data_IF_971215151189
#
_entry.id   IF_971215151189
#
_cell.length_a   1.000
_cell.length_b   1.000
_cell.length_c   1.000
_cell.angle_alpha   90.00
_cell.angle_beta   90.00
_cell.angle_gamma   90.00
#
_symmetry.space_group_name_H-M   'P 1'
#
loop_
_entity.id
_entity.type
_entity.pdbx_description
1 polymer ?
#
# COMPACT_ATOMS: atom_id res chain seq x y z
N UNK A 1 20.63 -5.03 10.94
CA UNK A 1 20.97 -3.65 9.88
C UNK A 1 19.54 -3.63 8.77
N UNK A 2 19.08 -2.96 8.61
CA UNK A 2 17.70 -2.56 8.22
C UNK A 2 17.84 -0.85 7.87
N UNK A 3 16.90 -0.33 6.41
CA UNK A 3 16.82 0.37 5.44
C UNK A 3 15.38 0.68 5.69
N UNK A 4 15.33 1.95 6.46
CA UNK A 4 14.13 2.48 7.40
C UNK A 4 13.94 3.26 6.44
N UNK A 5 12.54 3.00 5.27
CA UNK A 5 12.19 3.55 4.08
C UNK A 5 10.86 3.29 3.79
N UNK A 6 10.00 4.24 3.21
CA UNK A 6 8.85 3.70 2.41
C UNK A 6 9.15 3.32 1.23
N UNK A 7 8.03 2.16 0.82
CA UNK A 7 8.17 1.46 -0.18
C UNK A 7 6.73 1.14 -0.68
N UNK A 8 6.23 1.25 -0.14
CA UNK A 8 4.80 0.96 -0.41
C UNK A 8 3.85 1.86 -1.09
N UNK A 9 2.74 1.45 -2.17
CA UNK A 9 2.55 2.65 -2.97
C UNK A 9 3.61 2.96 -3.90
N UNK A 10 3.37 3.96 -4.86
CA UNK A 10 4.25 4.41 -5.71
C UNK A 10 5.62 4.43 -5.73
N UNK A 11 5.69 4.30 -4.31
CA UNK A 11 7.57 3.95 -4.02
C UNK A 11 8.02 2.15 -4.23
N UNK A 12 6.90 1.46 -4.45
CA UNK A 12 6.86 0.43 -4.90
C UNK A 12 8.30 -0.03 -5.78
N UNK A 13 8.20 0.88 -6.86
CA UNK A 13 9.25 0.72 -7.82
C UNK A 13 10.51 0.77 -7.56
N UNK A 14 11.00 1.29 -6.81
CA UNK A 14 12.46 1.61 -5.98
C UNK A 14 12.82 0.63 -5.33
N UNK A 15 11.97 -1.05 -5.17
CA UNK A 15 13.04 -1.96 -4.15
C UNK A 15 13.94 -2.46 -5.05
N UNK A 16 13.71 -2.70 -6.00
CA UNK A 16 14.67 -3.14 -6.45
C UNK A 16 16.36 -2.44 -7.14
N UNK A 17 16.17 -1.26 -6.78
CA UNK A 17 17.00 -0.20 -6.77
C UNK A 17 17.53 -0.25 -5.66
N UNK A 18 17.34 -0.03 -4.36
CA UNK A 18 17.41 -0.20 -2.94
C UNK A 18 17.54 -1.37 -2.57
N UNK A 19 17.17 -2.62 -2.93
CA UNK A 19 18.00 -4.05 -2.90
C UNK A 19 19.38 -3.93 -3.46
N UNK A 20 19.87 -3.53 -5.24
CA UNK A 20 20.89 -3.17 -5.29
C UNK A 20 22.32 -2.85 -4.21
N UNK A 21 21.60 -1.14 -4.04
CA UNK A 21 22.56 -0.68 -2.94
C UNK A 21 22.96 -1.29 -1.38
N UNK A 22 21.46 -1.59 -1.06
CA UNK A 22 21.59 -2.29 0.43
C UNK A 22 22.14 -3.42 0.02
N UNK A 23 22.74 -4.29 -0.59
CA UNK A 23 22.83 -5.75 -0.30
C UNK A 23 21.48 -7.06 -0.12
N UNK A 24 20.68 -6.32 -0.18
CA UNK A 24 19.39 -6.93 -0.03
C UNK A 24 19.42 -7.12 1.61
N UNK A 25 19.39 -5.86 1.78
CA UNK A 25 19.31 -5.53 3.74
C UNK A 25 17.34 -5.31 4.08
N UNK A 26 17.09 -6.65 5.12
CA UNK A 26 15.27 -5.54 4.80
C UNK A 26 15.33 -3.98 4.67
N UNK A 27 14.43 -3.91 3.82
CA UNK A 27 13.43 -3.02 3.98
C UNK A 27 12.06 -2.63 4.71
N UNK A 28 12.47 -1.67 5.98
CA UNK A 28 11.54 -1.73 6.88
C UNK A 28 10.39 -0.10 6.50
N UNK A 29 9.09 -0.18 6.62
CA UNK A 29 8.56 0.42 6.21
C UNK A 29 7.21 0.55 7.50
N UNK A 30 7.88 1.38 8.30
CA UNK A 30 7.36 2.10 9.75
C UNK A 30 6.00 2.89 10.30
N UNK A 31 5.50 3.55 8.90
CA UNK A 31 5.03 4.56 9.65
C UNK A 31 3.95 4.85 8.35
N UNK A 32 2.59 5.39 8.68
CA UNK A 32 1.74 5.81 7.41
C UNK A 32 1.11 7.34 8.26
N UNK A 33 1.58 8.31 7.17
CA UNK A 33 0.81 9.81 7.50
C UNK A 33 0.81 10.81 6.69
N UNK A 34 0.15 11.38 6.98
CA UNK A 34 -0.19 12.67 5.85
C UNK A 34 0.01 14.08 6.48
N UNK A 35 0.04 15.30 5.86
CA UNK A 35 -0.13 16.57 6.24
C UNK A 35 -1.05 16.54 7.46
N UNK A 36 -1.92 16.20 6.97
CA UNK A 36 -3.90 16.27 8.24
C UNK A 36 -3.55 15.56 9.39
N UNK A 37 -2.97 14.33 8.57
CA UNK A 37 -3.06 13.59 10.12
C UNK A 37 -2.40 12.08 10.21
N UNK A 38 -1.70 11.65 11.26
CA UNK A 38 -0.80 10.28 11.39
C UNK A 38 -2.08 9.16 11.33
N UNK A 39 -1.77 8.03 10.53
CA UNK A 39 -2.90 7.33 10.82
C UNK A 39 -2.55 5.35 11.49
N UNK A 40 -1.33 5.82 10.98
CA UNK A 40 -0.84 4.21 11.80
C UNK A 40 0.37 3.48 11.53
N UNK A 41 1.07 2.56 12.15
CA UNK A 41 2.28 2.16 12.21
C UNK A 41 1.67 0.82 11.38
N UNK A 42 3.40 0.21 10.89
CA UNK A 42 3.27 -1.15 10.78
C UNK A 42 3.67 -1.69 11.96
N UNK A 43 2.81 -3.37 11.81
CA UNK A 43 3.10 -3.64 13.54
C UNK A 43 4.16 -4.69 13.08
N UNK A 44 4.48 -5.52 12.05
CA UNK A 44 5.33 -6.39 11.84
C UNK A 44 6.19 -5.76 10.59
N UNK A 45 7.55 -5.29 11.04
CA UNK A 45 8.63 -4.28 10.63
C UNK A 45 9.25 -4.78 9.47
N UNK A 46 9.39 -6.47 9.72
CA UNK A 46 10.33 -7.35 8.79
C UNK A 46 9.62 -8.10 8.17
N UNK A 47 8.42 -7.88 7.22
CA UNK A 47 7.46 -8.60 6.09
C UNK A 47 7.85 -8.51 5.32
N UNK A 48 7.84 -8.93 4.16
CA UNK A 48 7.75 -8.47 2.86
C UNK A 48 7.64 -7.16 2.32
N UNK A 49 7.69 -6.20 1.74
CA UNK A 49 7.37 -4.92 1.31
C UNK A 49 5.96 -5.23 0.16
N UNK A 50 5.68 -6.59 -0.14
CA UNK A 50 4.57 -6.36 -0.45
C UNK A 50 3.00 -7.05 0.29
N UNK A 51 3.42 -7.14 2.06
CA UNK A 51 2.90 -7.62 2.59
C UNK A 51 2.88 -6.67 3.54
N UNK A 52 3.32 -5.90 3.10
CA UNK A 52 3.09 -4.27 4.38
C UNK A 52 1.42 -4.13 4.31
N UNK A 53 1.37 -3.90 5.95
CA UNK A 53 -0.05 -3.40 6.30
C UNK A 53 0.05 -2.46 7.43
N UNK A 54 -0.89 -1.50 7.22
CA UNK A 54 -0.78 -0.28 8.42
C UNK A 54 -1.96 -0.52 9.16
N UNK A 55 -1.51 -0.75 10.69
CA UNK A 55 -2.82 -0.40 11.66
C UNK A 55 -2.62 1.33 11.98
N UNK A 56 -4.18 1.36 12.16
CA UNK A 56 -4.71 2.60 12.30
C UNK A 56 -4.76 2.47 13.40
N UNK A 57 -4.33 3.47 14.00
CA UNK A 57 -4.30 4.34 15.63
C UNK A 57 -5.84 4.87 16.05
N UNK A 58 -6.74 4.14 16.40
CA UNK A 58 -7.66 4.82 16.73
C UNK A 58 -8.28 6.29 17.73
N UNK A 59 -7.36 6.27 18.68
CA UNK A 59 -6.92 7.80 19.34
C UNK A 59 -6.47 8.94 18.29
N UNK A 60 -5.81 8.38 17.11
CA UNK A 60 -5.04 9.37 16.53
C UNK A 60 -6.14 10.35 15.55
N UNK A 61 -7.60 9.79 15.24
CA UNK A 61 -8.70 10.67 14.68
C UNK A 61 -9.54 9.92 14.61
N UNK A 62 -11.24 9.81 14.33
CA UNK A 62 -11.91 9.18 13.83
C UNK A 62 -11.65 9.13 12.31
N UNK A 63 -12.25 7.88 12.42
CA UNK A 63 -11.74 7.61 11.00
C UNK A 63 -13.27 6.76 9.96
N UNK A 64 -13.33 7.56 9.11
CA UNK A 64 -14.20 6.66 8.27
C UNK A 64 -14.44 5.99 7.03
N UNK A 65 -14.56 4.70 6.02
CA UNK A 65 -14.04 4.34 5.16
C UNK A 65 -15.81 4.27 4.52
N UNK A 66 -15.40 4.97 3.45
CA UNK A 66 -16.24 4.75 1.85
C UNK A 66 -16.27 3.85 0.96
N UNK A 67 -16.85 2.81 1.05
CA UNK A 67 -16.77 1.41 0.73
C UNK A 67 -16.69 2.01 -1.10
N UNK A 68 -15.23 0.77 -1.46
CA UNK A 68 -14.97 0.95 -2.96
C UNK A 68 -15.48 -0.38 -4.05
N UNK A 69 -16.37 -0.37 -4.40
CA UNK A 69 -16.94 -1.77 -5.55
C UNK A 69 -16.29 -1.49 -7.03
N UNK A 70 -15.00 -2.45 -6.30
CA UNK A 70 -14.58 -2.40 -7.62
C UNK A 70 -15.32 -3.74 -8.44
N UNK A 71 -15.65 -3.24 -9.93
CA UNK A 71 -16.08 -4.06 -10.08
C UNK A 71 -15.32 -5.08 -11.01
N UNK A 72 -15.29 -6.34 -10.70
CA UNK A 72 -14.67 -7.48 -11.17
C UNK A 72 -16.01 -8.21 -12.04
N UNK A 73 -16.26 -7.66 -12.84
CA UNK A 73 -16.98 -8.40 -14.43
C UNK A 73 -18.63 -7.97 -13.54
N UNK A 74 -19.45 -7.11 -13.97
CA UNK A 74 -21.38 -7.24 -13.73
C UNK A 74 -21.65 -6.65 -13.22
N UNK A 75 -22.31 -5.53 -13.77
CA UNK A 75 -23.29 -4.33 -13.44
C UNK A 75 -23.37 -3.04 -12.73
N UNK A 76 -23.33 -1.86 -13.31
CA UNK A 76 -24.07 -0.65 -13.62
C UNK A 76 -23.78 0.06 -12.11
N UNK A 77 -23.33 1.25 -11.73
CA UNK A 77 -23.88 2.66 -12.58
C UNK A 77 -22.69 3.66 -12.55
N UNK A 78 -22.57 4.14 -13.56
CA UNK A 78 -22.44 5.17 -13.69
C UNK A 78 -20.65 6.04 -13.90
N UNK A 79 -20.24 6.13 -15.09
CA UNK A 79 -19.13 7.15 -15.19
C UNK A 79 -17.81 6.95 -14.89
N UNK A 80 -17.14 6.73 -15.33
CA UNK A 80 -15.46 7.15 -16.07
C UNK A 80 -14.76 6.18 -16.96
N UNK A 81 -14.47 6.84 -18.32
CA UNK A 81 -14.20 6.90 -19.33
C UNK A 81 -12.76 5.66 -19.24
N UNK A 82 -12.78 4.51 -19.86
CA UNK A 82 -11.86 3.55 -20.34
C UNK A 82 -10.53 3.94 -21.11
N UNK A 83 -8.85 3.58 -19.70
CA UNK A 83 -8.31 3.28 -20.61
C UNK A 83 -7.41 2.91 -19.32
N UNK A 84 -6.72 1.64 -19.32
CA UNK A 84 -5.33 1.15 -19.68
C UNK A 84 -5.14 0.02 -19.68
N UNK A 85 -4.28 -1.42 -20.59
CA UNK A 85 -4.18 -2.54 -20.80
C UNK A 85 -3.90 -3.30 -19.67
N UNK A 86 -4.59 -5.02 -20.06
CA UNK A 86 -4.57 -5.55 -19.00
C UNK A 86 -3.47 -6.36 -18.73
N UNK A 87 -2.35 -5.66 -19.11
CA UNK A 87 -1.03 -6.25 -18.63
C UNK A 87 0.19 -5.69 -17.08
N UNK A 88 -0.33 -4.98 -16.71
CA UNK A 88 0.35 -4.58 -15.76
C UNK A 88 -0.45 -4.81 -14.89
N UNK A 89 -1.66 -5.71 -14.74
CA UNK A 89 -2.28 -6.36 -13.47
C UNK A 89 -1.51 -7.19 -12.40
N UNK A 90 -0.61 -7.95 -13.16
CA UNK A 90 0.41 -8.64 -12.47
C UNK A 90 1.10 -7.90 -11.15
N UNK A 91 0.56 -8.18 -10.14
CA UNK A 91 0.91 -8.12 -8.97
C UNK A 91 1.41 -6.59 -7.85
N UNK A 92 0.51 -5.69 -8.13
CA UNK A 92 0.72 -5.16 -6.57
C UNK A 92 -0.95 -4.87 -5.79
N UNK A 93 -1.46 -5.78 -4.69
CA UNK A 93 -2.02 -5.74 -4.48
C UNK A 93 -2.41 -4.04 -3.63
N UNK A 94 -3.94 -3.31 -3.98
CA UNK A 94 -3.45 -1.96 -3.25
C UNK A 94 -4.01 -2.05 -2.17
N UNK A 95 -3.63 -1.25 -1.27
CA UNK A 95 -3.76 -1.02 0.13
C UNK A 95 -5.17 -0.83 0.75
N UNK A 96 -6.06 -0.86 0.01
CA UNK A 96 -7.34 -1.52 0.30
C UNK A 96 -7.90 -2.38 -0.44
N UNK A 97 -7.08 -3.30 -0.75
CA UNK A 97 -7.69 -4.83 -1.16
C UNK A 97 -6.74 -5.82 0.38
N UNK A 98 -7.29 -5.85 1.08
CA UNK A 98 -6.84 -6.77 2.49
C UNK A 98 -8.35 -7.67 2.87
N UNK A 99 -8.33 -9.02 2.45
CA UNK A 99 -8.27 -10.42 3.00
C UNK A 99 -8.52 -10.13 4.28
N UNK A 100 -9.61 -10.41 4.82
CA UNK A 100 -10.12 -10.68 6.26
C UNK A 100 -9.72 -12.32 6.15
#
# INVERSE_FOLDING_TARGET
>A
KYVDVIVTGTMSQYIPTLDYYSNQLPLVCTMYASSECYFGVNLNPICKPSEVSYTLIPTMAYFEFLPVHRNNGAINSVSMPKSLNEKEQQKLVDLVDVKL
#
